data_IF_329442522757
#
_entry.id   IF_329442522757
#
_cell.length_a   1.000
_cell.length_b   1.000
_cell.length_c   1.000
_cell.angle_alpha   90.00
_cell.angle_beta   90.00
_cell.angle_gamma   90.00
#
_symmetry.space_group_name_H-M   'P 1'
#
loop_
_entity.id
_entity.type
_entity.pdbx_description
1 polymer ?
#
# COMPACT_ATOMS: atom_id res chain seq x y z
N UNK A 1 -17.42 4.77 10.61
CA UNK A 1 -16.79 3.38 10.61
C UNK A 1 -15.97 3.26 9.70
N UNK A 2 -15.97 3.81 8.48
CA UNK A 2 -14.75 4.11 7.02
C UNK A 2 -13.68 4.82 7.84
N UNK A 3 -14.22 5.88 8.70
CA UNK A 3 -12.76 6.14 9.33
C UNK A 3 -12.17 5.75 10.42
N UNK A 4 -12.71 4.57 11.07
CA UNK A 4 -12.22 3.74 12.16
C UNK A 4 -11.09 2.90 11.19
N UNK A 5 -11.42 2.32 10.15
CA UNK A 5 -10.65 1.49 9.49
C UNK A 5 -9.70 2.48 8.83
N UNK A 6 -10.27 3.59 8.14
CA UNK A 6 -8.76 4.29 7.17
C UNK A 6 -7.70 4.77 8.33
N UNK A 7 -8.02 4.76 9.94
CA UNK A 7 -7.44 4.76 11.03
C UNK A 7 -6.15 3.65 11.29
N UNK A 8 -7.14 2.70 11.59
CA UNK A 8 -6.59 1.36 11.71
C UNK A 8 -5.42 1.11 10.30
N UNK A 9 -6.17 1.38 9.12
CA UNK A 9 -4.94 1.05 8.38
C UNK A 9 -3.87 1.82 8.62
N UNK A 10 -3.69 2.70 8.07
CA UNK A 10 -2.59 4.14 8.64
C UNK A 10 -1.91 3.58 9.99
N UNK A 11 -2.12 3.16 10.68
CA UNK A 11 -1.47 2.87 12.05
C UNK A 11 -0.86 1.37 11.27
N UNK A 12 -1.87 0.41 10.83
CA UNK A 12 -0.82 -0.13 11.01
C UNK A 12 0.55 -0.47 9.59
N UNK A 13 0.21 0.15 8.71
CA UNK A 13 1.40 0.87 7.93
C UNK A 13 2.27 1.35 8.52
N UNK A 14 2.17 2.27 9.43
CA UNK A 14 3.05 2.84 10.00
C UNK A 14 4.13 1.86 11.14
N UNK A 15 3.19 0.84 11.63
CA UNK A 15 3.66 -0.36 12.10
C UNK A 15 4.97 -1.20 11.30
N UNK A 16 3.67 -1.36 10.20
CA UNK A 16 4.63 -2.40 9.06
C UNK A 16 6.35 -1.84 8.87
N UNK A 17 6.22 0.01 8.57
CA UNK A 17 7.70 0.18 8.48
C UNK A 17 8.22 0.02 9.34
N UNK A 18 8.19 0.81 10.64
CA UNK A 18 8.83 0.34 11.92
C UNK A 18 9.54 -0.84 12.12
N UNK A 19 8.45 -2.21 11.89
CA UNK A 19 9.09 -3.20 11.55
C UNK A 19 10.20 -3.75 10.60
N UNK A 20 10.71 -2.89 9.63
CA UNK A 20 11.18 -3.32 8.50
C UNK A 20 10.34 -3.66 7.28
N UNK A 21 9.29 -4.41 7.50
CA UNK A 21 8.43 -5.00 6.64
C UNK A 21 7.98 -4.40 5.81
N UNK A 22 8.22 -2.98 5.15
CA UNK A 22 7.11 -1.98 4.11
C UNK A 22 8.13 -1.57 3.69
N UNK A 23 7.78 -1.79 1.95
CA UNK A 23 8.33 -0.56 0.88
C UNK A 23 7.43 0.28 0.92
N UNK A 24 8.33 1.41 0.90
CA UNK A 24 8.06 3.02 0.24
C UNK A 24 8.23 3.33 -0.68
N UNK A 25 6.99 3.70 -1.79
CA UNK A 25 7.62 4.59 -2.66
C UNK A 25 7.17 3.54 -4.08
N UNK A 26 7.05 4.24 -5.35
CA UNK A 26 6.39 3.48 -6.30
C UNK A 26 7.65 3.23 -6.98
N UNK A 27 8.89 3.80 -6.99
CA UNK A 27 10.03 3.43 -7.84
C UNK A 27 10.17 2.02 -6.79
N UNK A 28 10.08 2.02 -5.45
CA UNK A 28 10.92 0.86 -4.88
C UNK A 28 10.33 -0.18 -4.86
N UNK A 29 8.83 -0.37 -4.83
CA UNK A 29 7.63 -1.26 -5.19
C UNK A 29 7.89 -1.71 -6.33
N UNK A 30 8.11 -0.70 -7.74
CA UNK A 30 7.92 -1.73 -8.68
C UNK A 30 9.34 -2.43 -8.61
N UNK A 31 10.82 -1.97 -8.30
CA UNK A 31 12.10 -2.77 -8.35
C UNK A 31 11.36 -4.02 -7.46
N UNK A 32 11.15 -3.83 -6.51
CA UNK A 32 11.04 -5.35 -5.79
C UNK A 32 9.66 -5.91 -6.01
N UNK A 33 8.65 -5.84 -7.13
CA UNK A 33 7.71 -6.74 -7.74
C UNK A 33 8.55 -7.62 -8.83
N UNK A 34 9.64 -6.94 -9.22
CA UNK A 34 10.29 -8.26 -10.20
C UNK A 34 11.67 -9.04 -9.41
N UNK A 35 11.74 -8.56 -7.90
CA UNK A 35 12.97 -8.94 -7.26
C UNK A 35 12.50 -10.75 -6.88
N UNK A 36 13.27 -11.32 -6.54
CA UNK A 36 13.33 -12.74 -5.69
C UNK A 36 11.91 -13.24 -4.82
N UNK A 37 11.76 -12.11 -4.25
CA UNK A 37 10.75 -11.86 -2.50
C UNK A 37 10.16 -10.82 -3.11
N UNK A 38 9.05 -10.60 -4.03
CA UNK A 38 8.58 -9.56 -4.30
C UNK A 38 7.33 -9.49 -3.13
N UNK A 39 6.77 -7.98 -2.43
CA UNK A 39 6.00 -7.73 -1.76
C UNK A 39 4.86 -8.71 -1.86
N UNK A 40 3.99 -9.32 -0.76
CA UNK A 40 2.69 -9.56 -0.78
C UNK A 40 1.22 -9.02 -1.18
N UNK A 41 1.69 -7.91 -1.17
CA UNK A 41 0.36 -6.72 -1.33
C UNK A 41 0.85 -5.80 -1.73
N UNK A 42 -0.06 -5.11 -2.20
CA UNK A 42 0.72 -3.50 -2.82
C UNK A 42 -0.59 -2.54 -2.46
N UNK A 43 -0.08 -1.66 -1.49
CA UNK A 43 -1.71 -0.58 -1.37
C UNK A 43 -0.82 0.57 -2.12
N UNK A 44 -1.75 1.08 -2.79
CA UNK A 44 -1.85 2.29 -4.32
C UNK A 44 -2.96 3.91 -3.31
N UNK A 45 -2.33 4.68 -3.35
CA UNK A 45 -3.33 5.53 -3.16
C UNK A 45 -4.28 5.99 -4.41
N UNK A 46 -5.53 6.35 -4.06
CA UNK A 46 -6.66 6.80 -5.10
C UNK A 46 -6.28 7.89 -5.61
N UNK A 47 -5.61 9.21 -5.15
CA UNK A 47 -5.66 10.50 -5.50
C UNK A 47 -4.25 10.38 -5.98
N UNK A 48 -3.49 9.36 -6.51
CA UNK A 48 -2.25 9.09 -7.53
C UNK A 48 -2.67 9.57 -8.14
N UNK A 49 -1.85 9.79 -9.29
CA UNK A 49 -1.68 10.53 -10.45
C UNK A 49 -2.58 9.23 -11.46
N UNK A 50 -3.16 9.25 -12.51
CA UNK A 50 -4.38 8.08 -13.04
C UNK A 50 -2.87 7.37 -13.79
N UNK A 51 -2.02 8.20 -14.50
CA UNK A 51 -0.66 7.34 -14.85
C UNK A 51 0.19 6.12 -13.73
N UNK A 52 0.40 6.90 -12.18
CA UNK A 52 1.11 5.81 -11.43
C UNK A 52 -0.03 5.04 -10.95
N UNK A 53 -1.18 5.27 -10.65
CA UNK A 53 -2.51 3.86 -10.35
C UNK A 53 -2.29 2.90 -11.77
N UNK A 54 -2.51 3.32 -12.95
CA UNK A 54 -2.23 2.47 -14.23
C UNK A 54 -1.05 1.78 -13.97
N UNK A 55 0.18 2.08 -14.01
CA UNK A 55 1.33 1.66 -13.80
C UNK A 55 1.36 0.83 -12.92
N UNK A 56 1.36 1.16 -11.56
CA UNK A 56 1.00 0.58 -10.52
C UNK A 56 -0.15 -0.72 -10.35
N UNK A 57 -0.95 -0.74 -10.84
CA UNK A 57 -1.95 -2.14 -11.09
C UNK A 57 -1.59 -3.08 -12.23
N UNK A 58 -1.02 -2.60 -13.46
CA UNK A 58 -0.85 -3.28 -14.38
C UNK A 58 0.73 -3.92 -14.23
N UNK A 59 1.76 -3.62 -13.43
CA UNK A 59 2.86 -4.26 -12.74
C UNK A 59 2.49 -4.60 -11.68
N UNK A 60 1.73 -4.47 -11.10
CA UNK A 60 1.24 -6.05 -10.44
C UNK A 60 0.83 -7.18 -10.63
N UNK A 61 -0.71 -6.78 -11.61
CA UNK A 61 -1.23 -7.86 -12.40
C UNK A 61 0.41 -8.61 -12.68
N UNK A 62 1.20 -8.03 -13.76
CA UNK A 62 1.86 -8.57 -14.68
C UNK A 62 2.68 -9.59 -13.62
N UNK A 63 3.08 -9.06 -12.83
CA UNK A 63 4.07 -10.06 -11.30
C UNK A 63 3.49 -10.81 -10.47
N UNK A 64 1.95 -10.98 -10.84
CA UNK A 64 1.00 -11.73 -9.66
C UNK A 64 0.98 -11.45 -8.26
N UNK A 65 1.31 -9.89 -8.21
CA UNK A 65 0.87 -9.50 -6.48
C UNK A 65 -0.24 -9.12 -6.64
N UNK A 66 -0.77 -9.05 -5.08
CA UNK A 66 -2.32 -8.25 -4.93
C UNK A 66 -2.05 -6.84 -4.93
N UNK A 67 -2.75 -6.11 -5.49
CA UNK A 67 -2.81 -4.59 -5.17
C UNK A 67 -3.87 -4.26 -4.94
N UNK A 68 -3.97 -3.46 -4.41
CA UNK A 68 -5.45 -2.50 -3.66
C UNK A 68 -5.18 -1.07 -3.94
N UNK A 69 -6.32 -0.70 -4.67
CA UNK A 69 -6.48 0.81 -4.99
C UNK A 69 -7.24 1.45 -4.06
N UNK A 70 -6.91 2.28 -2.66
CA UNK A 70 -7.37 2.37 -1.72
C UNK A 70 -7.88 4.28 -1.30
N UNK A 71 -8.85 4.87 -1.08
CA UNK A 71 -9.60 6.00 -0.54
C UNK A 71 -8.30 6.43 0.23
N UNK A 72 -7.32 6.42 0.27
CA UNK A 72 -6.38 7.14 0.60
C UNK A 72 -5.52 8.16 0.41
N UNK A 73 -5.38 9.76 0.55
CA UNK A 73 -4.32 10.29 -0.18
C UNK A 73 -2.95 10.37 -0.11
N UNK A 74 -2.30 10.67 -0.84
CA UNK A 74 -0.55 10.33 -0.74
C UNK A 74 -0.21 11.19 0.76
N UNK A 75 -1.02 12.31 0.91
CA UNK A 75 0.04 13.11 1.84
C UNK A 75 -0.11 12.38 3.28
N UNK A 76 -1.38 12.01 3.26
CA UNK A 76 -1.38 11.27 4.86
C UNK A 76 -0.93 9.55 4.64
N UNK A 77 -0.84 9.23 3.65
CA UNK A 77 -0.09 7.72 3.81
C UNK A 77 1.48 8.05 3.68
N UNK A 78 1.96 9.34 3.41
CA UNK A 78 3.62 9.28 3.32
C UNK A 78 3.68 9.60 5.05
N UNK A 79 2.62 10.45 5.73
CA UNK A 79 2.81 10.70 7.05
C UNK A 79 2.94 9.95 8.26
N UNK A 80 2.09 8.60 7.57
CA UNK A 80 1.53 7.81 8.50
C UNK A 80 2.97 6.94 8.10
N UNK A 81 3.76 6.80 7.23
CA UNK A 81 4.70 6.20 7.08
C UNK A 81 6.31 6.65 7.71
N UNK A 82 6.17 8.19 8.22
CA UNK A 82 7.04 8.67 8.82
C UNK A 82 7.70 9.26 7.77
N UNK A 83 7.50 9.76 6.53
CA UNK A 83 8.03 10.35 5.68
C UNK A 83 7.69 11.79 5.77
N UNK A 84 8.35 12.73 4.83
CA UNK A 84 7.61 13.97 5.06
C UNK A 84 7.21 14.15 3.59
N UNK A 85 7.09 13.81 2.68
CA UNK A 85 6.49 13.82 1.29
C UNK A 85 5.40 13.00 0.95
N UNK A 86 4.64 13.20 -0.48
CA UNK A 86 3.23 12.22 -0.39
C UNK A 86 4.11 11.17 -0.99
N UNK A 87 3.75 10.08 -1.08
CA UNK A 87 3.58 8.95 -1.02
C UNK A 87 2.35 7.86 -1.87
N UNK A 88 2.86 8.07 -2.70
CA UNK A 88 1.69 7.12 -3.93
C UNK A 88 1.27 5.61 -3.28
N UNK A 89 2.99 4.81 -3.22
CA UNK A 89 2.30 3.34 -2.92
C UNK A 89 3.16 3.05 -2.08
N UNK A 90 2.89 1.66 -1.58
CA UNK A 90 3.51 0.75 -0.72
C UNK A 90 3.57 -0.68 -0.73
N UNK A 91 4.56 -1.30 -0.57
CA UNK A 91 4.45 -2.39 -0.50
C UNK A 91 4.91 -3.87 0.77
N UNK A 92 3.87 -4.64 1.25
CA UNK A 92 3.63 -5.02 2.25
C UNK A 92 4.70 -6.59 2.21
N UNK A 93 5.64 -6.55 2.90
CA UNK A 93 6.42 -7.70 2.76
C UNK A 93 6.26 -8.98 4.07
N UNK A 94 5.59 -8.69 4.62
CA UNK A 94 5.38 -9.58 5.80
C UNK A 94 3.82 -10.64 5.80
N UNK A 95 3.81 -11.22 5.84
CA UNK A 95 2.48 -11.97 5.36
C UNK A 95 1.21 -11.93 6.75
N UNK A 96 1.75 -11.42 7.95
CA UNK A 96 0.23 -10.95 9.11
C UNK A 96 0.08 -9.80 9.02
N UNK A 97 1.17 -8.59 8.58
CA UNK A 97 0.60 -6.93 7.66
C UNK A 97 -0.12 -7.31 6.57
N UNK A 98 -0.02 -8.17 5.92
CA UNK A 98 -0.35 -8.37 4.37
C UNK A 98 -2.14 -8.82 4.44
N UNK A 99 -2.12 -9.62 5.73
CA UNK A 99 -3.68 -9.98 5.99
C UNK A 99 -4.59 -8.91 6.78
N UNK A 100 -4.21 -8.54 7.78
CA UNK A 100 -4.83 -7.25 8.19
C UNK A 100 -5.13 -6.00 7.58
N UNK A 101 -3.94 -5.48 6.81
CA UNK A 101 -3.71 -4.74 5.95
C UNK A 101 -4.64 -4.37 4.97
N UNK A 102 -4.82 -5.93 4.18
CA UNK A 102 -5.80 -5.89 2.88
C UNK A 102 -6.69 -6.28 3.57
N UNK A 103 -7.42 -6.48 4.81
CA UNK A 103 -8.88 -6.42 4.96
C UNK A 103 -9.21 -5.06 5.38
N UNK A 104 -8.40 -4.60 5.80
CA UNK A 104 -8.93 -2.92 6.35
C UNK A 104 -8.80 -1.68 4.67
N UNK A 105 -7.96 -2.50 3.86
CA UNK A 105 -7.98 -2.20 2.54
C UNK A 105 -9.43 -2.29 2.20
N UNK A 106 -10.08 -3.73 1.62
CA UNK A 106 -11.73 -4.11 1.69
C UNK A 106 -12.24 -3.35 2.50
N UNK A 107 -12.38 -2.97 3.96
CA UNK A 107 -13.52 -2.19 4.36
C UNK A 107 -13.58 -0.75 3.47
N UNK A 108 -12.89 0.02 3.35
CA UNK A 108 -12.40 0.78 2.96
C UNK A 108 -12.98 1.34 1.51
N UNK A 109 -12.61 0.01 0.54
CA UNK A 109 -13.03 -0.15 -0.76
C UNK A 109 -14.38 -0.37 -0.66
N UNK A 110 -15.22 -0.44 0.62
CA UNK A 110 -16.81 -0.86 0.18
C UNK A 110 -16.84 -2.13 -0.09
N UNK A 111 -15.48 -3.15 -0.06
CA UNK A 111 -15.78 -4.55 -0.71
C UNK A 111 -15.64 -5.35 0.54
N UNK A 112 -16.37 -6.61 0.84
CA UNK A 112 -16.37 -7.80 2.00
C UNK A 112 -15.76 -8.81 1.59
#
# INVERSE_FOLDING_TARGET
MTQDAKKALLGMLGLCRRSGNLICGSELVCAELSAKEPPLLVIVAADASNATVDKMTKKCFHDQVECSVVPLDTGELGHAIGKTGAIASVGVKDKNFAKRIGELANILKGTN
#
